data_IF_651821214610
#
_entry.id   IF_651821214610
#
_cell.length_a   1.000
_cell.length_b   1.000
_cell.length_c   1.000
_cell.angle_alpha   90.00
_cell.angle_beta   90.00
_cell.angle_gamma   90.00
#
_symmetry.space_group_name_H-M   'P 1'
#
loop_
_entity.id
_entity.type
_entity.pdbx_description
1 polymer ?
#
# COMPACT_ATOMS: atom_id res chain seq x y z
N UNK A 1 -33.69 19.70 -60.24
CA UNK A 1 -32.31 20.46 -60.17
C UNK A 1 -32.34 21.46 -58.41
N UNK A 2 -31.15 21.29 -57.83
CA UNK A 2 -31.32 22.15 -56.93
C UNK A 2 -31.62 21.99 -55.40
N UNK A 3 -31.26 21.59 -54.54
CA UNK A 3 -31.27 21.86 -52.98
C UNK A 3 -31.59 22.97 -52.11
N UNK A 4 -31.84 23.56 -51.12
CA UNK A 4 -31.24 22.77 -49.33
C UNK A 4 -31.88 22.58 -48.48
N UNK A 5 -31.51 21.93 -47.56
CA UNK A 5 -31.70 22.08 -45.66
C UNK A 5 -32.70 22.51 -45.49
N UNK A 6 -33.40 22.13 -44.18
CA UNK A 6 -32.20 21.98 -42.66
C UNK A 6 -33.41 21.53 -41.85
N UNK A 7 -33.15 20.08 -40.94
CA UNK A 7 -33.36 19.94 -39.52
C UNK A 7 -34.22 20.93 -38.81
N UNK A 8 -34.54 19.91 -37.47
CA UNK A 8 -35.19 20.04 -36.01
C UNK A 8 -36.31 20.61 -36.11
N UNK A 9 -37.22 19.81 -34.98
CA UNK A 9 -36.78 19.48 -33.55
C UNK A 9 -37.49 18.58 -32.83
N UNK A 10 -37.19 17.35 -32.27
CA UNK A 10 -37.47 17.05 -31.03
C UNK A 10 -37.00 17.55 -29.57
N UNK A 11 -37.66 18.07 -28.59
CA UNK A 11 -37.35 18.65 -27.46
C UNK A 11 -36.55 17.71 -26.22
N UNK A 12 -35.64 18.38 -26.29
CA UNK A 12 -34.94 17.35 -24.92
C UNK A 12 -35.42 17.80 -23.46
N UNK A 13 -35.17 16.69 -22.67
CA UNK A 13 -35.50 16.90 -21.55
C UNK A 13 -34.57 18.01 -20.70
N UNK A 14 -35.37 18.84 -19.75
CA UNK A 14 -34.85 20.07 -19.02
C UNK A 14 -33.52 19.04 -17.73
N UNK A 15 -32.38 19.40 -17.68
CA UNK A 15 -31.56 19.33 -16.67
C UNK A 15 -32.32 20.23 -15.47
N UNK A 16 -32.54 19.72 -14.26
CA UNK A 16 -32.51 20.64 -13.10
C UNK A 16 -31.23 21.05 -12.42
N UNK A 17 -30.94 22.32 -12.49
CA UNK A 17 -29.41 22.87 -12.05
C UNK A 17 -29.95 22.89 -10.10
N UNK A 18 -28.71 22.00 -10.21
CA UNK A 18 -28.12 21.93 -8.34
C UNK A 18 -26.77 21.33 -8.17
N UNK A 19 -26.15 21.79 -9.48
CA UNK A 19 -24.81 21.60 -9.58
C UNK A 19 -24.04 22.95 -10.24
N UNK A 20 -22.51 23.66 -9.07
CA UNK A 20 -22.07 24.30 -10.19
C UNK A 20 -21.37 24.31 -11.53
N UNK A 21 -21.53 24.69 -12.15
CA UNK A 21 -20.59 24.27 -13.96
C UNK A 21 -19.29 24.38 -13.22
N UNK A 22 -18.85 22.96 -13.45
CA UNK A 22 -17.16 22.73 -13.53
C UNK A 22 -16.71 23.44 -14.67
N UNK A 23 -15.85 24.87 -14.16
CA UNK A 23 -14.73 25.09 -14.93
C UNK A 23 -13.61 24.48 -15.45
N UNK A 24 -13.41 23.93 -16.63
CA UNK A 24 -12.70 23.30 -17.16
C UNK A 24 -11.20 24.18 -17.14
N UNK A 25 -10.32 23.48 -15.79
CA UNK A 25 -9.23 24.23 -16.07
C UNK A 25 -7.86 23.57 -16.05
N UNK A 26 -7.75 23.37 -17.68
CA UNK A 26 -6.70 23.19 -18.91
C UNK A 26 -5.12 23.84 -17.84
N UNK A 27 -4.55 22.73 -17.05
CA UNK A 27 -3.50 23.11 -16.81
C UNK A 27 -2.58 22.03 -17.53
N UNK A 28 -1.90 21.86 -18.08
CA UNK A 28 -0.48 21.70 -19.05
C UNK A 28 0.57 21.69 -18.18
N UNK A 29 1.25 20.68 -17.07
CA UNK A 29 2.42 20.68 -16.91
C UNK A 29 2.78 19.36 -16.77
N UNK A 30 3.78 18.90 -17.67
CA UNK A 30 4.18 17.94 -18.10
C UNK A 30 5.76 17.78 -16.92
N UNK A 31 5.54 16.56 -16.25
CA UNK A 31 6.20 16.09 -15.40
C UNK A 31 6.00 14.53 -15.52
N UNK A 32 6.77 13.93 -16.32
CA UNK A 32 6.49 12.84 -17.27
C UNK A 32 7.57 12.20 -15.79
N UNK A 33 7.07 12.04 -14.67
CA UNK A 33 7.81 11.11 -13.64
C UNK A 33 5.87 10.69 -12.94
N UNK A 34 5.59 9.28 -13.79
CA UNK A 34 4.45 9.14 -12.88
C UNK A 34 5.13 7.86 -11.59
N UNK A 35 4.07 8.25 -10.90
CA UNK A 35 4.37 7.46 -9.47
C UNK A 35 4.49 6.15 -10.11
N UNK A 36 3.84 5.11 -10.64
CA UNK A 36 3.61 4.12 -11.05
C UNK A 36 5.36 3.34 -11.34
N UNK A 37 6.72 4.04 -11.73
CA UNK A 37 7.81 3.51 -11.85
C UNK A 37 8.08 3.41 -10.27
N UNK A 38 7.57 3.90 -8.82
CA UNK A 38 8.91 4.26 -8.05
C UNK A 38 8.27 2.78 -7.11
N UNK A 39 7.30 2.76 -7.32
CA UNK A 39 6.43 1.48 -6.52
C UNK A 39 6.95 -0.44 -7.28
N UNK A 40 6.89 -0.07 -8.76
CA UNK A 40 7.38 -1.28 -9.12
C UNK A 40 8.89 -2.00 -8.95
N UNK A 41 9.76 -1.32 -8.40
CA UNK A 41 11.06 -1.69 -8.85
C UNK A 41 11.67 -1.23 -7.31
N UNK A 42 11.19 -0.49 -6.05
CA UNK A 42 12.32 -1.01 -4.69
C UNK A 42 11.97 -2.63 -4.93
N UNK A 43 12.49 -3.61 -5.31
CA UNK A 43 12.72 -4.86 -4.83
C UNK A 43 13.20 -4.77 -3.35
N UNK A 44 12.33 -5.35 -2.61
CA UNK A 44 12.63 -5.90 -1.06
C UNK A 44 14.25 -5.69 -0.88
N UNK A 45 14.86 -6.68 -2.03
CA UNK A 45 16.71 -6.69 -2.05
C UNK A 45 17.51 -5.59 -2.01
N UNK A 46 16.85 -4.18 -2.58
CA UNK A 46 17.61 -3.05 -2.29
C UNK A 46 17.47 -2.38 -1.04
N UNK A 47 16.71 -2.91 -0.10
CA UNK A 47 16.47 -2.44 1.06
C UNK A 47 18.06 -3.12 2.02
N UNK A 48 18.52 -2.27 2.75
CA UNK A 48 19.66 -2.15 3.79
C UNK A 48 19.19 -3.72 4.46
N UNK A 49 20.03 -4.60 5.12
CA UNK A 49 19.56 -5.57 5.76
C UNK A 49 18.92 -5.22 6.98
N UNK A 50 19.94 -3.92 7.30
CA UNK A 50 19.07 -3.75 8.78
C UNK A 50 17.62 -3.00 8.90
N UNK A 51 17.05 -1.73 6.94
CA UNK A 51 15.87 -1.42 6.98
C UNK A 51 15.54 -2.65 7.31
N UNK A 52 15.20 -4.11 6.53
CA UNK A 52 14.38 -5.24 6.35
C UNK A 52 14.42 -5.66 7.72
N UNK A 53 14.75 -5.78 8.72
CA UNK A 53 14.24 -6.24 9.71
C UNK A 53 13.77 -5.61 10.99
N UNK A 54 14.63 -4.05 11.02
CA UNK A 54 13.59 -3.12 11.59
C UNK A 54 12.39 -3.27 11.03
N UNK A 55 12.23 -3.02 10.03
CA UNK A 55 10.54 -3.31 9.16
C UNK A 55 9.77 -4.35 9.48
N UNK A 56 10.31 -5.59 9.34
CA UNK A 56 9.78 -6.83 9.95
C UNK A 56 9.89 -6.55 11.70
N UNK A 57 10.67 -6.54 12.57
CA UNK A 57 10.31 -6.01 14.04
C UNK A 57 9.37 -5.12 14.32
N UNK A 58 9.37 -4.24 13.67
CA UNK A 58 7.94 -2.96 13.51
C UNK A 58 6.72 -3.17 13.53
N UNK A 59 6.69 -4.30 12.20
CA UNK A 59 5.19 -5.12 12.03
C UNK A 59 4.67 -6.28 13.10
N UNK A 60 6.26 -7.09 13.45
CA UNK A 60 5.71 -8.06 14.32
C UNK A 60 5.17 -7.32 15.84
N UNK A 61 5.80 -6.72 15.76
CA UNK A 61 5.67 -5.34 17.56
C UNK A 61 3.94 -5.19 17.32
N UNK A 62 3.72 -4.25 15.85
CA UNK A 62 2.47 -4.37 15.90
C UNK A 62 0.97 -5.42 15.66
N UNK A 63 1.52 -6.45 15.17
CA UNK A 63 0.76 -7.56 14.83
C UNK A 63 0.72 -8.24 16.46
N UNK A 64 1.35 -7.79 17.41
CA UNK A 64 1.15 -8.45 18.58
C UNK A 64 0.23 -7.50 19.61
N UNK A 65 0.79 -6.17 19.54
CA UNK A 65 0.04 -4.97 19.92
C UNK A 65 -1.43 -4.84 19.94
N UNK A 66 -1.57 -4.65 17.85
CA UNK A 66 -3.01 -4.61 17.94
C UNK A 66 -3.59 -5.23 17.45
N UNK A 67 -3.43 -6.44 16.81
CA UNK A 67 -4.06 -7.84 16.65
C UNK A 67 -4.45 -8.74 17.17
N UNK A 68 -3.09 -9.08 18.23
CA UNK A 68 -2.55 -10.55 18.91
C UNK A 68 -4.09 -10.37 20.03
N UNK A 69 -4.81 -12.00 20.05
CA UNK A 69 -5.57 -11.90 21.32
C UNK A 69 -5.43 -13.01 21.31
N UNK A 70 -4.99 -13.59 23.17
CA UNK A 70 -4.13 -14.81 23.23
C UNK A 70 -5.96 -15.76 23.56
N UNK A 71 -7.12 -15.40 23.01
CA UNK A 71 -8.12 -16.00 23.51
C UNK A 71 -8.96 -16.18 22.42
N UNK A 72 -8.63 -15.73 20.84
CA UNK A 72 -8.96 -15.67 19.70
C UNK A 72 -7.83 -16.05 18.50
N UNK A 73 -8.59 -17.29 18.44
CA UNK A 73 -7.54 -18.49 17.49
C UNK A 73 -7.36 -17.29 15.65
N UNK A 74 -8.31 -16.92 15.99
CA UNK A 74 -8.40 -16.26 14.37
C UNK A 74 -7.34 -15.18 14.50
N UNK A 75 -7.24 -14.41 15.35
CA UNK A 75 -6.21 -13.24 14.86
C UNK A 75 -4.92 -13.37 15.36
N UNK A 76 -4.59 -14.88 16.23
CA UNK A 76 -3.27 -14.80 15.94
C UNK A 76 -3.13 -15.78 15.01
N UNK A 77 -3.73 -16.46 14.39
CA UNK A 77 -3.81 -17.00 12.81
C UNK A 77 -3.44 -15.66 11.80
N UNK A 78 -4.29 -14.97 11.62
CA UNK A 78 -4.11 -13.29 11.06
C UNK A 78 -2.49 -12.95 11.48
N UNK A 79 -1.96 -12.79 12.48
CA UNK A 79 -0.96 -12.34 12.97
C UNK A 79 0.36 -13.20 12.17
N UNK A 80 0.18 -14.81 12.21
CA UNK A 80 1.15 -15.58 11.64
C UNK A 80 1.64 -15.50 10.57
N UNK A 81 0.52 -15.86 9.66
CA UNK A 81 -0.31 -15.53 8.32
C UNK A 81 0.77 -13.88 7.75
N UNK A 82 0.27 -13.28 8.30
CA UNK A 82 0.48 -11.44 7.86
C UNK A 82 2.08 -11.75 8.26
N UNK A 83 2.32 -12.26 9.25
CA UNK A 83 4.07 -11.97 9.58
C UNK A 83 5.06 -13.04 8.47
N UNK A 84 4.38 -14.16 7.85
CA UNK A 84 4.84 -14.86 7.64
C UNK A 84 4.60 -14.33 6.13
N UNK A 85 3.94 -13.69 5.62
CA UNK A 85 3.97 -13.24 3.85
C UNK A 85 5.25 -11.62 4.00
N UNK A 86 5.17 -11.05 5.06
CA UNK A 86 5.65 -10.32 4.97
C UNK A 86 7.27 -10.87 5.60
N UNK A 87 7.72 -11.86 6.21
CA UNK A 87 8.85 -12.56 6.54
C UNK A 87 9.78 -13.08 5.10
N UNK A 88 8.73 -13.60 4.43
CA UNK A 88 8.98 -14.12 2.76
C UNK A 88 9.54 -13.02 1.49
N UNK A 89 8.24 -11.57 2.27
CA UNK A 89 8.86 -10.59 1.02
C UNK A 89 10.10 -10.00 0.98
N UNK A 90 10.55 -9.61 2.47
CA UNK A 90 11.20 -9.19 2.69
C UNK A 90 13.35 -10.05 3.02
N UNK A 91 12.30 -11.33 2.27
CA UNK A 91 13.75 -12.50 2.34
C UNK A 91 14.60 -12.56 3.36
N UNK A 92 14.14 -12.45 4.93
CA UNK A 92 14.52 -12.56 5.91
C UNK A 92 15.57 -14.04 5.99
N UNK A 93 16.50 -14.04 6.42
CA UNK A 93 17.14 -15.22 6.97
C UNK A 93 16.82 -15.63 7.84
N UNK A 94 16.39 -17.07 7.52
CA UNK A 94 14.81 -18.51 9.06
C UNK A 94 15.70 -18.10 10.13
N UNK A 95 16.70 -17.59 10.45
CA UNK A 95 17.69 -17.57 11.96
C UNK A 95 17.11 -16.40 12.73
N UNK A 96 17.10 -15.05 11.67
CA UNK A 96 16.21 -13.93 12.01
C UNK A 96 14.66 -13.81 12.03
N UNK A 97 14.20 -14.54 11.41
CA UNK A 97 12.79 -14.76 11.59
C UNK A 97 12.45 -15.84 12.71
N UNK A 98 12.57 -16.40 12.90
CA UNK A 98 12.77 -16.96 14.31
C UNK A 98 13.21 -16.43 15.64
N UNK A 99 13.99 -15.48 15.49
CA UNK A 99 14.28 -14.61 16.79
C UNK A 99 13.25 -13.57 16.45
N UNK A 100 12.55 -12.67 15.18
CA UNK A 100 11.34 -11.41 15.84
C UNK A 100 10.24 -12.59 15.92
N UNK A 101 9.75 -13.54 15.59
CA UNK A 101 8.76 -14.63 15.66
C UNK A 101 8.60 -14.53 17.42
N UNK A 102 9.82 -14.62 18.37
CA UNK A 102 9.42 -14.25 19.73
C UNK A 102 9.02 -13.21 20.05
N UNK A 103 9.16 -11.74 19.32
CA UNK A 103 8.19 -10.84 19.70
C UNK A 103 6.90 -11.15 19.25
N UNK A 104 6.67 -11.40 18.57
CA UNK A 104 5.03 -11.51 17.88
C UNK A 104 4.82 -12.44 18.56
N UNK A 105 5.44 -13.29 19.22
CA UNK A 105 4.15 -14.56 20.02
C UNK A 105 4.02 -13.82 21.68
N UNK A 106 5.02 -12.39 22.00
CA UNK A 106 4.99 -11.90 23.43
C UNK A 106 5.93 -12.63 24.59
N UNK A 107 7.00 -13.91 23.90
CA UNK A 107 7.88 -14.44 24.60
C UNK A 107 9.03 -13.39 25.13
N UNK A 108 9.40 -12.70 24.28
CA UNK A 108 10.26 -11.17 24.02
C UNK A 108 9.46 -10.16 24.58
N UNK A 109 10.41 -9.24 25.08
CA UNK A 109 10.22 -7.76 25.18
C UNK A 109 9.99 -6.87 24.12
N UNK A 110 9.04 -6.29 23.76
CA UNK A 110 8.67 -5.76 22.46
C UNK A 110 9.84 -4.41 22.14
N UNK A 111 10.48 -4.43 21.56
CA UNK A 111 11.53 -3.76 21.28
C UNK A 111 11.07 -2.27 20.86
N UNK A 112 12.22 -0.80 20.80
CA UNK A 112 12.19 0.27 21.22
C UNK A 112 11.43 0.86 19.62
N UNK A 113 10.19 0.74 19.47
CA UNK A 113 9.38 1.44 18.39
C UNK A 113 10.04 2.91 17.53
N UNK A 114 10.41 3.28 18.76
CA UNK A 114 11.21 4.73 17.89
C UNK A 114 12.63 4.54 17.56
N UNK A 115 13.45 3.45 17.94
CA UNK A 115 14.42 3.30 17.37
C UNK A 115 14.72 2.42 16.32
N UNK A 116 13.52 1.21 15.97
CA UNK A 116 12.81 0.63 14.52
C UNK A 116 12.44 1.99 13.77
N UNK A 117 11.76 2.62 13.79
CA UNK A 117 11.48 3.73 13.00
C UNK A 117 12.79 4.61 12.37
N UNK A 118 13.04 4.81 13.29
CA UNK A 118 14.45 5.79 13.27
C UNK A 118 15.66 4.97 11.94
N UNK A 119 15.75 3.38 12.60
CA UNK A 119 16.56 2.71 11.37
C UNK A 119 15.87 2.63 10.09
N UNK A 120 14.41 2.45 10.22
CA UNK A 120 13.96 2.47 8.55
C UNK A 120 14.22 3.93 7.52
N UNK A 121 14.29 5.13 8.41
CA UNK A 121 14.15 6.25 8.12
C UNK A 121 15.80 6.79 8.21
N UNK A 122 16.49 5.97 8.48
CA UNK A 122 18.12 6.20 7.89
C UNK A 122 18.17 4.99 6.53
N UNK A 123 17.74 5.06 6.06
CA UNK A 123 18.11 3.79 4.44
C UNK A 123 18.02 5.21 3.72
N UNK A 124 18.89 4.62 3.18
CA UNK A 124 19.12 5.91 1.97
C UNK A 124 18.05 5.98 0.75
N UNK A 125 17.31 4.48 0.51
CA UNK A 125 16.17 4.80 -0.79
C UNK A 125 14.93 5.07 0.17
N UNK A 126 14.93 4.99 1.77
CA UNK A 126 14.01 5.50 2.39
C UNK A 126 14.19 6.90 2.21
N UNK A 127 15.36 7.66 2.12
CA UNK A 127 15.15 9.07 2.15
C UNK A 127 15.05 9.56 1.15
N UNK A 128 15.32 9.03 -0.10
CA UNK A 128 15.05 9.50 -1.45
C UNK A 128 13.59 9.33 -1.50
N UNK A 129 13.25 7.91 -1.24
CA UNK A 129 11.64 7.72 -1.93
C UNK A 129 10.71 8.39 -1.13
N UNK A 130 10.70 8.18 0.55
CA UNK A 130 10.12 8.16 1.48
C UNK A 130 9.58 7.14 1.79
N UNK A 131 8.65 6.98 3.16
CA UNK A 131 8.60 5.97 4.12
C UNK A 131 7.45 5.39 3.19
N UNK A 132 6.48 6.20 2.42
CA UNK A 132 5.38 5.36 1.98
C UNK A 132 6.13 4.10 0.71
N UNK A 133 7.09 4.02 0.64
CA UNK A 133 7.72 2.60 -0.76
C UNK A 133 7.79 1.62 0.30
N UNK A 134 7.81 1.60 1.48
CA UNK A 134 7.62 0.59 2.34
C UNK A 134 6.32 -0.10 2.73
N UNK A 135 5.30 0.85 2.78
CA UNK A 135 3.83 0.38 2.57
C UNK A 135 3.15 -0.14 1.15
N UNK A 136 3.63 0.30 -0.22
CA UNK A 136 3.60 -0.05 -1.08
C UNK A 136 4.14 -0.97 -1.42
N UNK A 137 5.54 -1.46 -0.88
CA UNK A 137 6.10 -2.98 -1.32
C UNK A 137 5.37 -3.84 -0.12
N UNK A 138 4.77 -3.81 1.48
CA UNK A 138 3.89 -4.57 1.96
C UNK A 138 2.43 -4.56 1.49
N UNK A 139 1.81 -3.43 0.82
CA UNK A 139 0.54 -3.99 -0.14
C UNK A 139 0.71 -4.57 -0.92
N UNK A 140 1.77 -4.76 -2.07
CA UNK A 140 2.00 -5.11 -3.34
C UNK A 140 2.47 -7.31 -2.93
N UNK A 141 2.97 -7.29 -1.72
CA UNK A 141 3.00 -8.60 -1.19
C UNK A 141 1.40 -9.07 -0.81
N UNK A 142 1.02 -8.39 0.31
CA UNK A 142 -0.64 -9.00 0.36
C UNK A 142 -1.14 -9.09 -0.65
N UNK A 143 -1.34 -8.30 -1.62
CA UNK A 143 -2.24 -8.54 -3.05
C UNK A 143 -1.46 -9.57 -3.10
N UNK A 144 -0.37 -9.95 -3.90
CA UNK A 144 0.58 -10.95 -4.65
C UNK A 144 -0.02 -12.79 -3.73
N UNK A 145 -0.17 -11.97 -2.44
CA UNK A 145 -0.29 -13.22 -1.26
C UNK A 145 -1.70 -13.88 -1.32
N UNK A 146 -2.53 -12.90 -2.23
CA UNK A 146 -4.00 -13.15 -2.33
C UNK A 146 -4.79 -12.92 -1.19
N UNK A 147 -4.16 -12.65 -0.30
CA UNK A 147 -4.32 -12.50 1.64
C UNK A 147 -5.45 -10.65 1.35
N UNK A 148 -4.70 -9.99 0.75
CA UNK A 148 -5.28 -8.91 1.17
C UNK A 148 -7.17 -8.26 1.22
N UNK A 149 -7.12 -7.93 2.61
CA UNK A 149 -8.58 -8.22 2.91
C UNK A 149 -8.29 -6.78 4.23
N UNK A 150 -9.50 -6.22 4.34
CA UNK A 150 -9.72 -5.24 5.39
C UNK A 150 -8.44 -5.03 7.09
N UNK A 151 -8.34 -5.98 7.27
CA UNK A 151 -7.14 -6.50 8.32
C UNK A 151 -6.30 -5.74 7.54
N UNK A 152 -5.89 -6.26 6.69
CA UNK A 152 -4.25 -6.14 6.09
C UNK A 152 -4.10 -4.29 5.54
N UNK A 153 -5.26 -4.23 5.46
CA UNK A 153 -5.79 -2.24 5.48
C UNK A 153 -5.48 -1.60 6.59
N UNK A 154 -6.26 -2.36 7.82
CA UNK A 154 -6.09 -1.46 9.04
C UNK A 154 -4.30 -1.73 9.26
N UNK A 155 -3.69 -3.14 9.04
CA UNK A 155 -2.17 -2.85 10.14
C UNK A 155 -1.50 -1.99 8.89
N UNK A 156 -1.82 -1.68 7.78
CA UNK A 156 -0.81 -0.59 7.05
C UNK A 156 -1.36 1.00 7.17
N UNK A 157 -2.59 1.28 7.87
CA UNK A 157 -2.83 2.29 8.39
C UNK A 157 -1.77 2.35 9.73
N UNK A 158 -2.18 1.21 10.46
CA UNK A 158 -1.12 1.69 11.74
C UNK A 158 0.32 1.73 11.21
N UNK A 159 0.70 1.23 10.75
CA UNK A 159 2.09 1.57 9.66
C UNK A 159 2.21 2.65 9.27
N UNK A 160 1.56 2.86 8.65
CA UNK A 160 1.30 4.49 7.79
C UNK A 160 1.17 5.77 9.04
N UNK A 161 0.87 5.61 10.29
CA UNK A 161 0.97 6.45 11.62
C UNK A 161 2.19 6.52 12.11
N UNK A 162 2.54 5.11 12.00
CA UNK A 162 3.99 5.34 13.02
C UNK A 162 5.01 5.86 11.53
N UNK A 163 5.27 5.36 10.76
CA UNK A 163 6.16 5.70 9.82
C UNK A 163 5.78 7.36 9.09
N UNK A 164 5.04 8.08 9.45
CA UNK A 164 4.09 9.13 9.58
C UNK A 164 4.07 9.25 7.87
N UNK A 165 3.31 8.53 7.26
CA UNK A 165 2.96 8.39 6.26
C UNK A 165 1.53 9.07 5.85
N UNK A 166 1.07 10.15 4.98
CA UNK A 166 -0.14 10.57 5.44
C UNK A 166 -1.01 9.30 4.00
N UNK A 167 -2.17 9.13 5.21
CA UNK A 167 -3.35 8.23 5.02
C UNK A 167 -3.71 8.18 3.35
N UNK A 168 -3.95 9.97 2.80
CA UNK A 168 -4.76 9.82 1.67
C UNK A 168 -3.62 9.85 0.73
N UNK A 169 -2.26 9.74 0.61
CA UNK A 169 -1.41 9.69 -0.22
C UNK A 169 -0.86 8.08 -0.66
N UNK A 170 -1.37 7.38 0.52
CA UNK A 170 -1.15 6.01 0.52
C UNK A 170 -2.20 5.42 -0.11
N UNK A 171 -3.88 5.54 0.23
CA UNK A 171 -4.65 5.17 -0.89
C UNK A 171 -4.95 5.70 -2.34
N UNK A 172 -4.12 7.18 -2.57
CA UNK A 172 -3.74 6.92 -4.16
C UNK A 172 -2.83 5.66 -4.48
N UNK A 173 -1.82 5.17 -3.90
CA UNK A 173 -1.08 4.13 -4.30
C UNK A 173 -1.66 2.76 -4.48
N UNK A 174 -3.05 2.42 -3.63
CA UNK A 174 -3.92 1.49 -3.95
C UNK A 174 -4.37 1.57 -4.75
N UNK A 175 -5.17 2.60 -5.30
CA UNK A 175 -6.39 3.06 -6.02
C UNK A 175 -5.40 2.59 -7.30
N UNK A 176 -4.38 2.88 -7.56
CA UNK A 176 -2.79 3.27 -8.78
C UNK A 176 -3.27 1.78 -9.03
N UNK A 177 -2.81 0.63 -7.72
CA UNK A 177 -2.04 -0.39 -8.30
C UNK A 177 -3.51 -1.79 -8.67
N UNK A 178 -4.71 -1.25 -7.72
CA UNK A 178 -6.06 -1.71 -8.45
C UNK A 178 -6.27 -1.89 -9.89
N UNK A 179 -6.12 0.06 -10.67
CA UNK A 179 -5.98 0.25 -11.97
C UNK A 179 -5.17 -0.46 -12.76
N UNK A 180 -4.14 -0.85 -12.32
CA UNK A 180 -2.77 -1.33 -12.86
C UNK A 180 -3.46 -3.01 -13.20
N UNK A 181 -4.05 -3.71 -12.47
CA UNK A 181 -4.58 -5.30 -12.06
C UNK A 181 -5.33 -5.57 -13.32
N UNK A 182 -6.39 -4.20 -13.16
CA UNK A 182 -7.77 -4.35 -13.84
C UNK A 182 -7.49 -4.28 -15.13
N UNK A 183 -6.34 -3.29 -15.60
CA UNK A 183 -5.57 -3.08 -16.87
C UNK A 183 -5.06 -4.26 -17.45
N UNK A 184 -4.14 -5.10 -16.38
CA UNK A 184 -3.69 -6.30 -16.97
C UNK A 184 -4.23 -7.88 -17.17
N UNK A 185 -5.67 -8.00 -16.66
CA UNK A 185 -7.07 -8.45 -16.72
C UNK A 185 -7.55 -8.58 -18.13
N UNK A 186 -7.85 -7.25 -18.69
CA UNK A 186 -8.56 -6.83 -19.31
C UNK A 186 -7.34 -7.13 -20.69
N UNK A 187 -6.30 -6.84 -20.71
CA UNK A 187 -5.59 -7.14 -21.68
C UNK A 187 -5.74 -8.77 -22.75
N UNK A 188 -5.35 -9.57 -21.33
CA UNK A 188 -5.32 -11.07 -21.49
C UNK A 188 -6.73 -11.90 -22.18
N UNK A 189 -7.84 -11.28 -21.96
CA UNK A 189 -8.66 -11.14 -22.77
C UNK A 189 -9.31 -11.55 -24.45
N UNK A 190 -8.48 -10.94 -24.70
CA UNK A 190 -8.49 -10.78 -26.65
C UNK A 190 -7.81 -11.77 -27.04
#
# INVERSE_FOLDING_TARGET
MGTPESLNASPTPRIRGGFPARTSSANSLSSDTSPHRVFSTVATTALEPATRFATADLIASVLHLDFWDDTDPSTIFFSKLAYEIISSDLQLPEKVTRTIKTHLEGEESIPDIAALISTIKADPLIQENGTITVLGSLLLAFVNSGSYDSRYRVLLRHLATLLGVVWEEFEDVEDSLAGTIIEEVFVETK
#
